data_IF_800172671754
#
_entry.id   IF_800172671754
#
_cell.length_a   1.000
_cell.length_b   1.000
_cell.length_c   1.000
_cell.angle_alpha   90.00
_cell.angle_beta   90.00
_cell.angle_gamma   90.00
#
_symmetry.space_group_name_H-M   'P 1'
#
loop_
_entity.id
_entity.type
_entity.pdbx_description
1 polymer ?
#
# COMPACT_ATOMS: atom_id res chain seq x y z
N UNK A 1 -13.49 -34.65 -26.19
CA UNK A 1 -14.14 -33.57 -25.99
C UNK A 1 -13.73 -33.25 -24.54
N UNK A 2 -12.55 -32.28 -24.42
CA UNK A 2 -12.69 -31.35 -22.88
C UNK A 2 -13.76 -30.89 -22.75
N UNK A 3 -14.50 -31.17 -21.44
CA UNK A 3 -15.10 -29.94 -20.48
C UNK A 3 -14.54 -29.23 -19.55
N UNK A 4 -15.18 -27.85 -19.67
CA UNK A 4 -14.27 -26.76 -18.90
C UNK A 4 -15.21 -26.46 -18.17
N UNK A 5 -15.22 -25.69 -16.65
CA UNK A 5 -15.89 -25.27 -16.04
C UNK A 5 -16.56 -23.92 -16.40
N UNK A 6 -17.70 -23.94 -15.87
CA UNK A 6 -18.45 -22.75 -16.40
C UNK A 6 -17.33 -21.46 -15.34
N UNK A 7 -16.97 -20.47 -15.11
CA UNK A 7 -17.06 -19.78 -14.24
C UNK A 7 -18.08 -18.51 -13.53
N UNK A 8 -19.18 -18.57 -14.46
CA UNK A 8 -20.45 -18.59 -13.35
C UNK A 8 -21.19 -19.09 -12.81
N UNK A 9 -21.73 -20.11 -13.56
CA UNK A 9 -22.83 -21.47 -13.26
C UNK A 9 -21.71 -22.59 -12.28
N UNK A 10 -20.41 -23.34 -12.85
CA UNK A 10 -19.47 -23.75 -12.00
C UNK A 10 -19.82 -25.23 -13.07
N UNK A 11 -20.82 -25.40 -13.72
CA UNK A 11 -21.63 -26.53 -14.81
C UNK A 11 -20.69 -26.86 -15.41
N UNK A 12 -20.15 -28.22 -15.72
CA UNK A 12 -19.38 -28.81 -17.39
C UNK A 12 -19.91 -28.19 -18.65
N UNK A 13 -19.37 -27.61 -19.39
CA UNK A 13 -19.33 -27.15 -20.91
C UNK A 13 -18.11 -27.46 -21.64
N UNK A 14 -18.86 -27.43 -22.97
CA UNK A 14 -18.13 -27.58 -23.78
C UNK A 14 -16.69 -26.41 -23.84
N UNK A 15 -15.99 -26.76 -24.22
CA UNK A 15 -14.65 -25.61 -24.29
C UNK A 15 -15.11 -24.96 -25.76
N UNK A 16 -15.90 -25.77 -26.95
CA UNK A 16 -16.29 -25.07 -28.01
C UNK A 16 -17.48 -24.31 -28.21
N UNK A 17 -18.55 -24.16 -26.99
CA UNK A 17 -19.48 -23.83 -26.71
C UNK A 17 -19.72 -22.09 -27.21
N UNK A 18 -20.40 -21.53 -27.74
CA UNK A 18 -20.77 -20.13 -27.83
C UNK A 18 -20.78 -19.53 -26.44
N UNK A 19 -21.72 -19.96 -25.83
CA UNK A 19 -22.15 -19.93 -24.32
C UNK A 19 -22.59 -21.09 -23.61
N UNK A 20 -22.14 -20.82 -22.40
CA UNK A 20 -22.98 -21.69 -21.73
C UNK A 20 -24.31 -22.21 -21.54
N UNK A 21 -25.16 -23.09 -21.57
CA UNK A 21 -26.38 -23.68 -22.19
C UNK A 21 -27.32 -23.30 -20.42
N UNK A 22 -26.23 -23.41 -19.64
CA UNK A 22 -26.86 -23.34 -18.51
C UNK A 22 -27.04 -21.98 -18.04
N UNK A 23 -26.68 -21.38 -17.92
CA UNK A 23 -26.58 -19.59 -17.40
C UNK A 23 -26.57 -19.03 -18.61
N UNK A 24 -26.23 -19.14 -19.53
CA UNK A 24 -25.75 -17.93 -20.76
C UNK A 24 -24.78 -17.60 -21.23
N UNK A 25 -23.72 -17.81 -19.75
CA UNK A 25 -22.09 -17.22 -20.39
C UNK A 25 -21.50 -17.08 -21.50
N UNK A 26 -20.99 -16.50 -22.24
CA UNK A 26 -20.19 -16.42 -23.06
C UNK A 26 -18.83 -17.05 -22.62
N UNK A 27 -18.71 -18.46 -23.30
CA UNK A 27 -17.49 -18.88 -23.34
C UNK A 27 -16.31 -18.80 -24.87
N UNK A 28 -17.31 -18.51 -25.97
CA UNK A 28 -16.28 -18.34 -26.91
C UNK A 28 -14.81 -17.20 -27.09
N UNK A 29 -14.90 -16.28 -25.67
CA UNK A 29 -14.01 -15.15 -25.47
C UNK A 29 -12.68 -15.58 -24.99
N UNK A 30 -13.06 -16.79 -24.52
CA UNK A 30 -11.68 -17.53 -23.61
C UNK A 30 -10.52 -18.31 -24.91
N UNK A 31 -10.98 -18.86 -25.98
CA UNK A 31 -10.37 -19.71 -26.86
C UNK A 31 -9.42 -18.68 -28.53
N UNK A 32 -9.32 -17.56 -28.56
CA UNK A 32 -9.28 -17.10 -29.18
C UNK A 32 -7.47 -16.22 -28.72
N UNK A 33 -7.14 -16.85 -28.14
CA UNK A 33 -5.72 -16.41 -27.00
C UNK A 33 -4.46 -17.09 -27.67
N UNK A 34 -4.61 -17.10 -29.42
CA UNK A 34 -3.48 -16.69 -30.07
C UNK A 34 -3.00 -15.70 -30.78
N UNK A 35 -3.67 -14.65 -29.90
CA UNK A 35 -3.10 -13.40 -30.05
C UNK A 35 -1.75 -13.23 -29.53
N UNK A 36 -0.52 -13.38 -30.24
CA UNK A 36 0.65 -12.81 -29.87
C UNK A 36 -0.17 -11.11 -30.04
N UNK A 37 0.14 -10.26 -28.98
CA UNK A 37 0.31 -9.05 -28.81
C UNK A 37 1.30 -8.54 -29.73
N UNK A 38 0.95 -7.56 -30.17
CA UNK A 38 1.59 -6.85 -31.20
C UNK A 38 3.11 -6.16 -30.21
N UNK A 39 4.55 -6.71 -29.84
CA UNK A 39 4.90 -5.81 -28.89
C UNK A 39 5.55 -4.92 -29.69
N UNK A 40 5.72 -3.43 -29.09
CA UNK A 40 5.41 -2.51 -29.97
C UNK A 40 6.82 -1.90 -29.79
N UNK A 41 7.59 -2.04 -30.40
CA UNK A 41 9.62 -1.37 -30.37
C UNK A 41 9.54 0.13 -30.32
N UNK A 42 10.20 0.24 -29.58
CA UNK A 42 10.49 2.04 -29.25
C UNK A 42 11.35 1.82 -29.21
N UNK A 43 12.34 2.14 -30.38
CA UNK A 43 14.01 2.87 -30.60
C UNK A 43 14.26 4.27 -29.56
N UNK A 44 15.01 4.08 -28.34
CA UNK A 44 15.33 5.17 -27.46
C UNK A 44 17.06 5.99 -27.78
N UNK A 45 17.45 6.98 -28.36
CA UNK A 45 18.67 7.75 -28.62
C UNK A 45 19.68 6.56 -28.10
N UNK A 46 19.55 6.55 -26.82
CA UNK A 46 20.23 5.76 -25.86
C UNK A 46 20.99 4.08 -26.54
N UNK A 47 20.64 3.50 -27.70
CA UNK A 47 20.44 2.11 -28.29
C UNK A 47 19.53 1.26 -27.27
N UNK A 48 18.37 2.04 -26.64
CA UNK A 48 17.75 0.72 -25.59
C UNK A 48 16.31 0.99 -26.82
N UNK A 49 15.96 -0.27 -26.77
CA UNK A 49 14.86 -0.64 -27.32
C UNK A 49 13.57 -1.26 -26.44
N UNK A 50 12.72 -0.49 -25.94
CA UNK A 50 11.05 -0.91 -25.63
C UNK A 50 10.65 -1.74 -26.02
N UNK A 51 10.18 -2.90 -25.71
CA UNK A 51 8.95 -3.67 -26.30
C UNK A 51 7.85 -3.99 -24.89
N UNK A 52 6.80 -3.30 -25.40
CA UNK A 52 6.12 -3.35 -24.09
C UNK A 52 4.48 -4.31 -24.96
N UNK A 53 3.76 -4.84 -23.90
CA UNK A 53 2.41 -5.39 -24.37
C UNK A 53 1.90 -4.65 -23.37
N UNK A 54 0.44 -5.47 -23.06
CA UNK A 54 -0.27 -5.04 -22.06
C UNK A 54 -0.38 -5.13 -20.47
N UNK A 55 0.86 -6.63 -20.74
CA UNK A 55 1.38 -6.80 -19.42
C UNK A 55 2.57 -7.19 -19.01
N UNK A 56 3.45 -6.67 -19.57
CA UNK A 56 4.95 -6.72 -19.81
C UNK A 56 5.20 -5.54 -20.49
N UNK A 57 6.71 -5.03 -19.99
CA UNK A 57 7.99 -4.42 -20.57
C UNK A 57 9.29 -5.10 -20.68
N UNK A 58 9.90 -5.15 -22.04
CA UNK A 58 11.03 -5.48 -22.10
C UNK A 58 11.74 -4.87 -22.69
N UNK A 59 13.05 -4.31 -21.75
CA UNK A 59 14.24 -3.49 -22.34
C UNK A 59 15.29 -4.26 -22.87
N UNK A 60 15.73 -3.74 -24.05
CA UNK A 60 16.60 -4.07 -24.49
C UNK A 60 18.06 -2.89 -24.51
N UNK A 61 19.82 -3.35 -24.47
CA UNK A 61 20.56 -2.76 -25.12
C UNK A 61 21.62 -3.25 -25.97
N UNK A 62 21.63 -2.73 -26.95
CA UNK A 62 22.85 -3.48 -27.71
C UNK A 62 22.45 -5.05 -28.53
N UNK A 63 20.79 -5.28 -28.34
CA UNK A 63 20.64 -6.55 -28.55
C UNK A 63 21.00 -7.88 -27.98
N UNK A 64 20.81 -6.82 -26.57
CA UNK A 64 20.78 -8.01 -25.45
C UNK A 64 19.78 -7.82 -24.24
N UNK A 65 19.11 -8.61 -23.98
CA UNK A 65 18.18 -8.28 -22.99
C UNK A 65 18.67 -7.95 -20.98
N UNK A 66 18.07 -6.84 -21.11
CA UNK A 66 18.53 -5.79 -20.17
C UNK A 66 17.52 -6.60 -18.79
N UNK A 67 16.02 -6.39 -19.39
CA UNK A 67 14.82 -6.72 -18.16
C UNK A 67 13.94 -7.00 -18.72
N UNK A 68 12.85 -7.84 -18.12
CA UNK A 68 11.85 -8.21 -18.74
C UNK A 68 10.95 -8.69 -17.91
N UNK A 69 10.03 -7.64 -17.45
CA UNK A 69 8.77 -8.03 -16.09
C UNK A 69 7.48 -7.44 -16.24
N UNK A 70 6.56 -7.82 -15.50
CA UNK A 70 5.40 -6.92 -15.37
C UNK A 70 5.04 -5.70 -15.88
N UNK A 71 4.72 -4.95 -16.41
CA UNK A 71 4.24 -3.63 -16.30
C UNK A 71 4.28 -3.00 -14.74
N UNK A 72 3.52 -3.20 -13.92
CA UNK A 72 3.65 -3.02 -12.64
C UNK A 72 4.96 -3.23 -11.82
N UNK A 73 5.73 -3.86 -12.08
CA UNK A 73 7.25 -3.63 -11.23
C UNK A 73 7.91 -2.31 -11.69
N UNK A 74 7.40 -1.63 -12.96
CA UNK A 74 7.87 -0.34 -13.57
C UNK A 74 8.02 0.34 -12.58
N UNK A 75 8.65 1.41 -12.37
CA UNK A 75 8.31 2.82 -12.41
C UNK A 75 8.49 3.98 -13.61
N UNK A 76 7.37 4.34 -13.86
CA UNK A 76 7.55 5.38 -14.95
C UNK A 76 7.23 6.54 -14.70
N UNK A 77 7.87 7.96 -14.97
CA UNK A 77 7.55 9.32 -14.72
C UNK A 77 7.65 10.19 -15.78
N UNK A 78 7.08 11.20 -15.67
CA UNK A 78 7.07 12.45 -16.96
C UNK A 78 8.43 13.34 -16.17
N UNK A 79 9.05 13.59 -17.15
CA UNK A 79 10.04 14.54 -16.38
C UNK A 79 10.67 15.47 -17.89
N UNK A 80 10.94 16.93 -17.39
CA UNK A 80 11.09 17.51 -18.69
C UNK A 80 12.96 17.36 -18.27
N UNK A 81 13.51 17.51 -19.75
CA UNK A 81 15.16 17.44 -20.08
C UNK A 81 14.86 18.43 -20.77
N UNK A 82 16.14 18.86 -20.69
CA UNK A 82 16.73 19.94 -21.54
C UNK A 82 15.80 20.57 -22.42
N UNK A 83 14.65 21.02 -21.91
CA UNK A 83 13.54 21.44 -22.53
C UNK A 83 12.21 20.62 -23.46
N UNK A 84 13.10 19.54 -23.84
CA UNK A 84 12.02 18.42 -24.17
C UNK A 84 11.54 17.39 -23.06
N UNK A 85 10.36 17.13 -23.03
CA UNK A 85 9.48 15.85 -22.53
C UNK A 85 10.03 14.93 -22.50
N UNK A 86 10.43 13.89 -21.37
CA UNK A 86 10.86 12.72 -21.16
C UNK A 86 10.15 11.82 -20.41
N UNK A 87 10.22 10.51 -20.62
CA UNK A 87 9.75 9.71 -19.75
C UNK A 87 10.84 9.18 -18.88
N UNK A 88 10.93 8.81 -17.25
CA UNK A 88 12.10 8.17 -16.91
C UNK A 88 11.18 6.60 -16.50
N UNK A 89 12.21 5.65 -16.64
CA UNK A 89 11.99 4.41 -16.95
C UNK A 89 12.69 3.81 -15.73
N UNK A 90 12.59 3.37 -14.40
CA UNK A 90 12.95 2.77 -13.38
C UNK A 90 12.73 1.21 -13.03
N UNK A 91 13.13 0.22 -12.75
CA UNK A 91 13.22 -1.25 -12.64
C UNK A 91 14.56 -1.43 -11.32
N UNK A 92 13.97 -2.59 -10.25
CA UNK A 92 15.17 -3.05 -9.66
C UNK A 92 16.19 -3.22 -10.21
N UNK A 93 15.77 -4.33 -10.46
CA UNK A 93 17.10 -4.76 -11.78
C UNK A 93 17.52 -3.91 -12.38
N UNK A 94 17.48 -2.76 -12.72
CA UNK A 94 18.20 -1.65 -13.76
C UNK A 94 18.93 -0.78 -12.57
N UNK A 95 20.47 -1.21 -12.66
CA UNK A 95 21.49 0.10 -11.82
C UNK A 95 21.51 1.33 -12.31
N UNK A 96 20.85 1.73 -13.68
CA UNK A 96 20.37 2.91 -13.85
C UNK A 96 19.14 3.41 -14.73
N UNK A 97 18.40 4.62 -14.51
CA UNK A 97 16.99 4.97 -14.95
C UNK A 97 17.39 5.09 -16.35
N UNK A 98 16.55 4.50 -17.34
CA UNK A 98 16.37 4.90 -18.61
C UNK A 98 15.52 6.46 -19.03
N UNK A 99 16.24 7.15 -19.84
CA UNK A 99 15.51 8.14 -19.96
C UNK A 99 14.99 8.06 -21.20
N UNK A 100 13.72 8.00 -21.81
CA UNK A 100 13.17 7.98 -23.41
C UNK A 100 12.50 9.75 -23.35
N UNK A 101 13.69 10.41 -24.44
CA UNK A 101 13.20 11.45 -24.79
C UNK A 101 12.16 11.25 -25.55
N UNK A 102 10.99 12.59 -25.87
CA UNK A 102 9.90 12.21 -26.75
C UNK A 102 10.90 13.44 -27.94
N UNK A 103 10.81 12.66 -29.15
CA UNK A 103 10.94 12.83 -30.23
C UNK A 103 9.53 12.96 -31.23
N UNK A 104 9.71 13.63 -32.04
CA UNK A 104 8.40 13.20 -33.08
C UNK A 104 8.12 12.20 -33.66
N UNK A 105 8.76 11.65 -33.84
CA UNK A 105 9.05 10.19 -34.37
C UNK A 105 8.33 9.03 -33.52
N UNK A 106 8.84 9.13 -32.15
CA UNK A 106 8.19 8.43 -31.02
C UNK A 106 6.95 8.72 -30.21
N UNK A 107 6.67 10.34 -30.69
CA UNK A 107 5.92 10.54 -29.82
C UNK A 107 4.38 9.84 -29.80
N UNK A 108 3.70 9.09 -30.91
CA UNK A 108 3.14 8.81 -30.74
C UNK A 108 2.62 7.23 -29.58
N UNK A 109 3.85 6.43 -30.21
CA UNK A 109 4.30 5.09 -29.35
C UNK A 109 4.33 5.31 -27.68
N UNK A 110 5.33 6.40 -27.86
CA UNK A 110 5.69 6.94 -25.87
C UNK A 110 3.95 7.08 -25.43
N UNK A 111 3.10 8.13 -25.96
CA UNK A 111 1.78 8.22 -25.92
C UNK A 111 0.87 7.16 -25.31
N UNK A 112 1.02 6.41 -26.52
CA UNK A 112 0.19 4.30 -26.25
C UNK A 112 1.14 3.46 -25.25
N UNK A 113 2.26 3.67 -25.05
CA UNK A 113 2.92 2.83 -24.44
C UNK A 113 2.03 3.79 -22.46
N UNK A 114 2.17 4.88 -22.41
CA UNK A 114 2.41 5.64 -21.39
C UNK A 114 0.49 5.51 -20.85
N UNK A 115 -0.60 5.22 -21.93
CA UNK A 115 -1.59 5.00 -21.40
C UNK A 115 -2.23 3.30 -20.87
N UNK A 116 -1.02 2.62 -21.89
CA UNK A 116 -1.17 1.53 -21.25
C UNK A 116 -0.33 1.20 -19.91
N UNK A 117 0.17 2.04 -19.77
CA UNK A 117 0.78 1.91 -18.54
C UNK A 117 0.07 3.08 -17.16
N UNK A 118 -0.83 3.55 -18.10
CA UNK A 118 -1.80 4.55 -16.85
C UNK A 118 -2.86 3.22 -16.47
N UNK A 119 -2.94 2.85 -17.63
CA UNK A 119 -4.49 1.80 -17.36
C UNK A 119 -4.19 0.44 -16.63
N UNK A 120 -2.92 0.00 -16.66
CA UNK A 120 -2.26 -1.00 -15.44
C UNK A 120 -2.15 -0.64 -14.39
N UNK A 121 -1.43 0.09 -13.84
CA UNK A 121 -1.20 0.63 -12.89
C UNK A 121 -2.49 0.81 -12.12
N UNK A 122 -3.94 1.87 -13.43
CA UNK A 122 -5.20 1.79 -12.17
C UNK A 122 -6.06 -0.04 -11.81
N UNK A 123 -5.91 -1.04 -13.08
CA UNK A 123 -5.87 -2.60 -12.53
C UNK A 123 -5.44 -2.74 -11.77
N UNK A 124 -3.90 -2.25 -10.89
CA UNK A 124 -3.44 -2.81 -10.31
C UNK A 124 -4.02 -2.38 -9.12
N UNK A 125 -4.25 -0.62 -9.35
CA UNK A 125 -4.95 -0.29 -7.88
C UNK A 125 -6.48 -0.73 -7.75
N UNK A 126 -7.02 -1.56 -8.89
CA UNK A 126 -8.50 -1.87 -8.63
C UNK A 126 -8.46 -3.30 -8.35
N UNK A 127 -7.25 -4.36 -8.73
CA UNK A 127 -7.40 -5.33 -7.96
C UNK A 127 -6.52 -5.30 -6.62
N UNK A 128 -5.33 -4.23 -6.15
CA UNK A 128 -5.39 -4.01 -4.91
C UNK A 128 -6.79 -2.67 -4.58
N UNK A 129 -7.97 -3.30 -4.97
CA UNK A 129 -8.97 -3.05 -4.05
C UNK A 129 -8.11 -3.25 -2.81
N UNK A 130 -7.82 -2.87 -1.81
CA UNK A 130 -8.06 -3.75 -0.46
C UNK A 130 -9.68 -4.83 -0.40
N UNK A 131 -8.68 -5.61 -0.79
CA UNK A 131 -9.67 -6.70 -0.15
C UNK A 131 -10.17 -5.91 1.19
N UNK A 132 -11.58 -5.69 1.09
CA UNK A 132 -12.55 -5.12 2.26
C UNK A 132 -13.04 -6.27 3.05
N UNK A 133 -11.77 -7.33 3.42
CA UNK A 133 -11.91 -8.01 4.33
C UNK A 133 -12.03 -6.08 5.61
N UNK A 134 -13.50 -5.99 5.86
CA UNK A 134 -13.44 -4.86 6.77
C UNK A 134 -13.23 -5.56 7.86
N UNK A 135 -12.01 -5.62 8.11
CA UNK A 135 -11.19 -5.45 9.56
C UNK A 135 -11.87 -4.60 10.25
N UNK A 136 -13.16 -5.14 11.71
CA UNK A 136 -13.85 -4.65 12.17
C UNK A 136 -13.15 -3.40 12.47
N UNK A 137 -12.39 -2.59 12.90
CA UNK A 137 -11.72 -1.61 13.67
C UNK A 137 -11.31 -0.72 13.18
N UNK A 138 -11.38 -0.43 11.79
CA UNK A 138 -10.49 0.98 11.12
C UNK A 138 -11.73 2.33 11.61
N UNK A 139 -11.34 2.92 12.43
CA UNK A 139 -11.22 4.58 12.92
C UNK A 139 -12.06 5.59 11.91
N UNK A 140 -13.38 5.54 12.16
CA UNK A 140 -13.58 6.54 11.43
C UNK A 140 -14.28 8.25 11.75
N UNK A 141 -14.43 8.94 10.78
CA UNK A 141 -14.79 10.87 11.57
C UNK A 141 -15.97 10.66 11.66
N UNK A 142 -16.37 10.50 13.12
CA UNK A 142 -18.06 10.80 13.74
C UNK A 142 -18.83 12.22 12.86
N UNK A 143 -18.30 13.03 11.71
CA UNK A 143 -18.71 13.71 11.40
C UNK A 143 -18.67 13.62 9.73
N UNK A 144 -17.64 13.30 8.95
CA UNK A 144 -17.63 13.21 7.56
C UNK A 144 -17.51 11.84 6.92
N UNK A 145 -17.30 11.15 8.34
CA UNK A 145 -16.97 9.54 7.86
C UNK A 145 -15.59 8.73 7.59
N UNK A 146 -14.95 10.19 6.54
CA UNK A 146 -13.78 10.31 6.05
C UNK A 146 -12.85 9.66 6.79
N UNK A 147 -12.01 8.54 6.07
CA UNK A 147 -10.82 8.08 7.01
C UNK A 147 -9.15 8.75 7.11
N UNK A 148 -9.67 10.15 6.70
CA UNK A 148 -8.27 10.84 6.23
C UNK A 148 -8.04 11.07 7.74
N UNK A 149 -7.03 10.63 8.98
CA UNK A 149 -7.55 10.74 10.90
C UNK A 149 -5.97 10.89 10.91
N UNK A 150 -5.60 12.31 11.62
CA UNK A 150 -4.18 12.60 12.03
C UNK A 150 -4.14 11.94 13.77
N UNK A 151 -3.63 10.89 14.07
CA UNK A 151 -3.10 11.59 15.77
C UNK A 151 -2.58 12.53 16.45
N UNK A 152 -3.24 12.76 17.42
CA UNK A 152 -2.79 14.08 18.21
C UNK A 152 -2.27 13.76 19.41
N UNK A 153 -2.27 12.66 19.58
CA UNK A 153 -1.74 12.08 21.01
C UNK A 153 -2.44 11.14 22.08
N UNK A 154 -1.66 10.35 23.50
CA UNK A 154 -2.70 9.95 24.50
C UNK A 154 -3.11 11.32 25.65
N UNK A 155 -4.16 10.57 26.13
CA UNK A 155 -5.04 11.69 27.42
C UNK A 155 -5.75 10.57 28.67
N UNK A 156 -4.73 10.70 29.61
CA UNK A 156 -4.72 9.64 30.77
C UNK A 156 -6.02 11.04 31.33
N UNK A 157 -7.16 10.18 31.60
CA UNK A 157 -8.45 10.96 32.47
C UNK A 157 -8.66 10.19 33.74
N UNK A 158 -8.97 11.09 34.60
CA UNK A 158 -9.52 10.11 35.65
C UNK A 158 -8.29 9.75 36.91
N UNK A 159 -7.22 9.19 36.25
CA UNK A 159 -5.70 8.90 37.09
C UNK A 159 -6.05 9.53 38.76
N UNK A 160 -5.46 8.80 39.94
CA UNK A 160 -5.27 9.08 40.87
C UNK A 160 -3.89 8.82 41.39
N UNK A 161 -2.81 9.58 41.49
CA UNK A 161 -1.60 8.79 42.05
C UNK A 161 -1.52 8.12 43.54
N UNK A 162 -0.59 7.49 43.93
CA UNK A 162 -0.45 6.97 45.25
C UNK A 162 -0.36 8.12 46.66
N UNK A 163 -0.90 8.26 47.39
CA UNK A 163 -0.48 9.40 48.46
C UNK A 163 0.32 7.97 49.34
N UNK A 164 1.80 8.70 49.36
CA UNK A 164 2.68 7.93 50.34
C UNK A 164 2.87 8.99 51.63
N UNK A 165 2.82 8.14 52.83
CA UNK A 165 3.78 8.80 53.79
C UNK A 165 5.21 8.43 54.10
N UNK A 166 6.30 9.26 54.74
CA UNK A 166 7.53 8.62 54.66
C UNK A 166 7.46 9.48 56.23
N UNK A 167 7.84 7.93 57.18
CA UNK A 167 8.13 8.38 58.31
C UNK A 167 9.18 7.74 58.73
N UNK A 168 10.10 9.17 59.51
CA UNK A 168 11.59 9.25 59.96
C UNK A 168 11.71 8.89 60.88
N UNK A 169 12.78 7.82 61.76
CA UNK A 169 12.80 7.53 63.06
C UNK A 169 14.45 7.59 62.95
N UNK A 170 15.01 8.25 64.15
CA UNK A 170 16.53 7.62 64.57
C UNK A 170 16.72 6.27 64.14
N UNK A 171 18.09 5.59 63.95
CA UNK A 171 18.17 4.70 63.93
C UNK A 171 18.90 4.09 64.87
N UNK A 172 18.62 3.75 66.17
CA UNK A 172 19.35 3.33 67.04
C UNK A 172 19.56 1.64 67.89
N UNK A 173 19.93 0.90 66.06
CA UNK A 173 20.37 -0.19 66.03
C UNK A 173 21.95 -0.65 66.07
N UNK A 174 22.21 -1.16 67.06
CA UNK A 174 23.92 -1.32 67.51
C UNK A 174 24.81 -2.43 66.48
N UNK A 175 23.81 -2.97 65.71
CA UNK A 175 24.25 -4.44 64.54
C UNK A 175 24.20 -3.16 63.38
N UNK A 176 23.98 -2.09 63.08
CA UNK A 176 23.93 -1.23 61.94
C UNK A 176 23.78 -0.09 61.74
N UNK A 177 25.32 0.54 62.58
CA UNK A 177 25.52 1.69 62.96
C UNK A 177 26.01 2.62 61.88
N UNK A 178 25.96 2.49 60.17
CA UNK A 178 25.62 3.20 59.32
C UNK A 178 24.83 3.66 58.74
N UNK A 179 24.21 3.66 59.22
CA UNK A 179 22.07 4.33 59.25
C UNK A 179 22.00 5.14 60.30
N UNK A 180 21.83 6.46 59.72
CA UNK A 180 21.35 7.47 60.66
C UNK A 180 20.01 7.85 61.01
N UNK A 181 19.31 7.54 60.05
CA UNK A 181 17.91 7.48 60.08
C UNK A 181 16.90 6.07 59.84
N UNK A 182 15.95 5.43 59.99
CA UNK A 182 15.11 5.03 59.34
C UNK A 182 14.13 5.52 59.31
N UNK A 183 13.56 5.30 57.72
CA UNK A 183 12.81 5.67 56.97
C UNK A 183 12.03 4.38 56.59
N UNK A 184 10.11 4.65 56.91
CA UNK A 184 9.27 4.25 56.61
C UNK A 184 8.22 4.13 55.81
N UNK A 185 8.27 4.20 54.38
CA UNK A 185 7.37 4.41 53.79
C UNK A 185 5.64 3.61 53.95
N UNK A 186 4.61 4.41 54.07
CA UNK A 186 3.21 3.42 53.91
C UNK A 186 2.50 4.61 52.85
N UNK A 187 2.30 3.38 52.20
CA UNK A 187 0.87 3.92 51.06
C UNK A 187 -0.56 4.00 51.91
N UNK A 188 -0.88 5.42 51.52
CA UNK A 188 -1.98 6.18 52.69
C UNK A 188 -3.23 5.61 51.75
N UNK A 189 -2.83 6.35 50.13
CA UNK A 189 -3.95 5.93 49.35
C UNK A 189 -3.67 5.23 48.01
N UNK A 190 -4.22 4.12 47.90
CA UNK A 190 -4.03 3.35 46.87
C UNK A 190 -4.12 4.14 45.21
N UNK A 191 -3.20 4.00 44.42
CA UNK A 191 -3.58 4.13 42.83
C UNK A 191 -4.67 3.57 42.43
N UNK A 192 -5.08 4.74 41.59
CA UNK A 192 -6.33 4.40 41.08
C UNK A 192 -5.42 4.41 39.42
N UNK A 193 -5.66 3.74 38.39
CA UNK A 193 -5.55 3.72 36.94
C UNK A 193 -6.58 4.64 36.39
N UNK A 194 -6.03 5.42 35.43
CA UNK A 194 -7.13 6.04 34.72
C UNK A 194 -7.28 5.61 33.48
N UNK A 195 -8.50 6.31 32.77
CA UNK A 195 -8.93 5.77 31.37
C UNK A 195 -7.62 6.05 30.07
N UNK A 196 -7.50 5.72 29.89
CA UNK A 196 -6.70 6.03 28.38
C UNK A 196 -7.36 6.54 27.47
N UNK A 197 -7.25 7.61 26.51
CA UNK A 197 -8.17 8.00 25.49
C UNK A 197 -6.72 8.10 24.43
N UNK A 198 -7.53 8.08 22.75
CA UNK A 198 -6.27 8.44 22.09
C UNK A 198 -7.16 9.69 21.57
N UNK A 199 -6.58 10.58 21.06
CA UNK A 199 -7.12 12.19 20.64
C UNK A 199 -6.09 11.92 19.01
N UNK A 200 -7.79 12.16 17.90
CA UNK A 200 -7.74 12.38 16.56
C UNK A 200 -7.89 13.97 16.28
N UNK A 201 -7.42 14.10 14.71
CA UNK A 201 -8.19 15.32 14.23
C UNK A 201 -8.64 14.57 12.79
N UNK A 202 -9.61 14.83 12.22
CA UNK A 202 -9.89 14.85 10.74
C UNK A 202 -8.86 15.90 9.93
N UNK A 203 -8.91 15.71 8.97
CA UNK A 203 -8.18 15.92 8.26
C UNK A 203 -8.44 16.76 7.17
N UNK A 204 -10.05 16.14 6.72
CA UNK A 204 -10.91 16.79 5.89
C UNK A 204 -12.06 17.53 6.41
N UNK A 205 -12.44 17.64 7.65
CA UNK A 205 -13.52 18.27 8.35
C UNK A 205 -12.82 19.18 9.40
N UNK A 206 -11.42 19.31 9.93
CA UNK A 206 -11.02 19.64 10.92
C UNK A 206 -11.39 19.52 12.44
N UNK A 207 -12.27 18.64 12.33
CA UNK A 207 -12.73 17.69 13.85
C UNK A 207 -12.02 16.91 14.73
N UNK A 208 -12.24 17.74 15.83
CA UNK A 208 -11.54 16.80 16.53
C UNK A 208 -11.80 15.88 17.30
N UNK A 209 -11.92 14.64 17.80
CA UNK A 209 -12.32 13.69 18.80
C UNK A 209 -11.48 12.47 19.17
N UNK A 210 -11.97 12.30 20.44
CA UNK A 210 -11.27 11.22 21.21
C UNK A 210 -12.16 9.54 20.93
N UNK A 211 -11.07 8.64 21.27
CA UNK A 211 -11.22 7.55 21.24
C UNK A 211 -11.10 6.15 22.38
N UNK A 212 -11.86 5.94 23.28
CA UNK A 212 -11.31 4.79 24.17
C UNK A 212 -10.07 3.97 23.80
N UNK A 213 -9.06 4.16 24.44
CA UNK A 213 -8.12 2.65 24.10
C UNK A 213 -8.59 1.44 24.49
N UNK A 214 -8.86 0.68 23.46
CA UNK A 214 -9.05 -0.69 23.68
C UNK A 214 -8.12 -1.67 24.20
N UNK A 215 -7.59 -1.85 25.75
CA UNK A 215 -7.21 -2.83 25.82
C UNK A 215 -7.00 -3.77 25.85
#
# INVERSE_FOLDING_TARGET
MALIKCPECGKDVSERASCCPNCGYPINELSKNDNLEPLVGISIEDSNVLYYNSKNLEIEQYGKQLVKDGLSSFLVTDVIKDTSPALLIGHNKLTKTIIAKITAQNESQLRQFKQCYDVCKQTVITSQSPSKVIDKKQKCCPQCKGTNLQYLGNENMGSREAKTKITTGLNLNPLKPFTLFNHKEKIVKKEKPGIDFDRWRCQDCGKVFTTIKQQ
#
